data_IF_849496133681
#
_entry.id   IF_849496133681
#
_cell.length_a   1.000
_cell.length_b   1.000
_cell.length_c   1.000
_cell.angle_alpha   90.00
_cell.angle_beta   90.00
_cell.angle_gamma   90.00
#
_symmetry.space_group_name_H-M   'P 1'
#
loop_
_entity.id
_entity.type
_entity.pdbx_description
1 polymer ?
#
# COMPACT_ATOMS: atom_id res chain seq x y z
N UNK A 1 2.95 -7.98 11.93
CA UNK A 1 3.35 -9.61 12.87
C UNK A 1 4.22 -10.51 12.61
N UNK A 2 5.12 -11.00 13.20
CA UNK A 2 6.57 -11.14 13.26
C UNK A 2 6.77 -12.82 12.42
N UNK A 3 5.51 -13.55 12.84
CA UNK A 3 5.82 -15.05 12.62
C UNK A 3 5.29 -15.34 10.74
N UNK A 4 5.89 -15.96 9.58
CA UNK A 4 5.99 -16.40 8.65
C UNK A 4 4.85 -17.05 8.07
N UNK A 5 3.68 -17.17 6.92
CA UNK A 5 2.78 -17.65 7.02
C UNK A 5 2.91 -19.30 6.48
N UNK A 6 3.70 -19.76 6.51
CA UNK A 6 4.31 -21.49 6.69
C UNK A 6 4.33 -21.58 8.15
N UNK A 7 4.89 -21.18 8.92
CA UNK A 7 5.19 -21.39 10.16
C UNK A 7 3.71 -21.22 10.86
N UNK A 8 2.71 -20.52 10.60
CA UNK A 8 1.41 -20.33 11.36
C UNK A 8 0.67 -21.56 10.71
N UNK A 9 0.82 -21.90 9.53
CA UNK A 9 0.52 -23.18 8.86
C UNK A 9 0.32 -24.62 9.48
N UNK A 10 1.79 -24.49 9.69
CA UNK A 10 2.61 -25.73 10.42
C UNK A 10 1.74 -25.73 12.19
N UNK A 11 1.81 -24.33 13.03
CA UNK A 11 1.31 -24.49 13.96
C UNK A 11 -0.13 -24.93 14.17
N UNK A 12 -0.96 -24.24 13.16
CA UNK A 12 -2.68 -24.88 13.35
C UNK A 12 -2.79 -26.24 12.51
N UNK A 13 -1.72 -26.86 12.14
CA UNK A 13 -2.12 -28.40 11.69
C UNK A 13 -1.85 -29.02 12.80
N UNK A 14 -0.83 -28.34 13.56
CA UNK A 14 -0.18 -29.36 14.33
C UNK A 14 -1.50 -29.60 15.72
N UNK A 15 -1.65 -28.63 15.80
CA UNK A 15 -2.71 -28.11 16.63
C UNK A 15 -4.03 -28.88 16.20
N UNK A 16 -4.44 -28.97 15.32
CA UNK A 16 -5.70 -29.66 14.49
C UNK A 16 -5.36 -31.24 14.65
N UNK A 17 -4.32 -31.74 14.36
CA UNK A 17 -3.98 -33.09 14.07
C UNK A 17 -3.82 -33.58 15.71
N UNK A 18 -3.19 -32.78 16.85
CA UNK A 18 -2.71 -33.44 17.95
C UNK A 18 -4.31 -33.29 18.83
N UNK A 19 -5.14 -32.43 18.54
CA UNK A 19 -6.11 -31.86 19.23
C UNK A 19 -5.81 -31.36 20.30
N UNK A 20 -4.76 -30.27 20.20
CA UNK A 20 -4.13 -29.17 21.04
C UNK A 20 -5.44 -28.10 21.80
N UNK A 21 -5.29 -27.82 23.03
CA UNK A 21 -5.68 -26.29 23.17
C UNK A 21 -4.86 -25.79 22.56
N UNK A 22 -5.19 -24.46 22.42
CA UNK A 22 -4.47 -23.16 22.36
C UNK A 22 -3.40 -22.14 23.53
N UNK A 23 -3.65 -23.14 25.02
CA UNK A 23 -2.97 -23.01 26.05
C UNK A 23 -1.39 -24.15 25.57
N UNK A 24 -1.98 -25.14 25.55
CA UNK A 24 -0.90 -26.33 24.84
C UNK A 24 0.02 -25.81 23.76
N UNK A 25 -0.76 -25.81 22.84
CA UNK A 25 -0.07 -24.97 21.58
C UNK A 25 0.82 -23.61 21.90
N UNK A 26 0.39 -23.06 22.51
CA UNK A 26 1.12 -22.11 23.24
C UNK A 26 2.63 -22.12 23.49
N UNK A 27 2.62 -22.86 24.85
CA UNK A 27 3.46 -23.22 25.44
C UNK A 27 4.62 -24.35 24.69
N UNK A 28 4.08 -25.19 23.93
CA UNK A 28 4.65 -25.91 23.08
C UNK A 28 5.78 -25.56 22.00
N UNK A 29 5.33 -24.28 21.13
CA UNK A 29 5.76 -23.69 20.28
C UNK A 29 6.45 -21.65 20.49
N UNK A 30 6.27 -21.81 22.14
CA UNK A 30 6.36 -20.38 22.50
C UNK A 30 5.87 -19.69 21.79
N UNK A 31 4.53 -19.58 21.83
CA UNK A 31 3.94 -18.43 20.67
C UNK A 31 2.50 -18.13 21.96
N UNK A 32 2.75 -16.67 21.90
CA UNK A 32 1.09 -16.01 22.81
C UNK A 32 -0.13 -16.69 22.49
N UNK A 33 -0.81 -17.17 23.61
CA UNK A 33 -2.11 -17.92 22.63
C UNK A 33 -2.59 -17.20 21.87
N UNK A 34 -3.26 -15.30 22.24
CA UNK A 34 -3.85 -14.53 21.91
C UNK A 34 -3.00 -14.45 20.58
N UNK A 35 -2.04 -14.54 19.73
CA UNK A 35 -1.60 -14.49 18.53
C UNK A 35 -2.03 -15.73 17.75
N UNK A 36 -2.26 -17.14 18.37
CA UNK A 36 -2.95 -18.22 17.59
C UNK A 36 -4.16 -18.21 17.20
N UNK A 37 -4.72 -17.01 18.34
CA UNK A 37 -6.60 -16.96 18.58
C UNK A 37 -6.72 -15.93 16.87
N UNK A 38 -5.47 -14.99 16.57
CA UNK A 38 -5.55 -14.10 15.87
C UNK A 38 -5.64 -15.07 14.63
N UNK A 39 -4.46 -15.66 14.33
CA UNK A 39 -4.12 -17.14 13.16
C UNK A 39 -5.17 -17.25 12.93
N UNK A 40 -6.35 -17.83 13.94
CA UNK A 40 -7.17 -18.69 13.61
C UNK A 40 -8.27 -17.63 13.19
N UNK A 41 -8.59 -16.39 13.37
CA UNK A 41 -9.12 -16.21 12.90
C UNK A 41 -8.42 -15.47 11.44
N UNK A 42 -7.39 -15.15 11.20
CA UNK A 42 -6.95 -14.44 9.90
C UNK A 42 -4.90 -15.38 9.95
N UNK A 43 -5.13 -15.56 9.06
CA UNK A 43 -3.76 -16.50 8.54
C UNK A 43 -3.03 -15.86 8.34
N UNK A 44 -3.25 -14.78 7.31
CA UNK A 44 -2.42 -14.03 6.61
C UNK A 44 -1.64 -12.72 6.81
N UNK A 45 -0.42 -12.92 7.34
CA UNK A 45 -0.24 -11.63 8.07
C UNK A 45 -0.44 -10.04 7.02
N UNK A 46 -0.33 -9.54 7.61
CA UNK A 46 -0.85 -8.02 7.48
C UNK A 46 0.56 -7.34 6.97
N UNK A 47 1.15 -6.90 5.82
CA UNK A 47 2.39 -6.76 5.72
C UNK A 47 2.46 -5.64 5.13
N UNK A 48 1.60 -4.62 5.12
CA UNK A 48 1.39 -2.99 4.79
C UNK A 48 0.20 -2.59 5.90
N UNK A 49 0.48 -1.41 6.46
CA UNK A 49 -0.25 -0.80 7.01
C UNK A 49 -1.46 0.49 6.03
N UNK A 50 -2.81 -0.08 6.06
CA UNK A 50 -3.69 0.88 5.38
C UNK A 50 -3.66 2.61 6.18
N UNK A 51 -3.18 2.86 5.51
CA UNK A 51 -2.82 4.67 6.15
C UNK A 51 -3.10 5.59 5.05
N UNK A 52 -4.25 6.33 5.25
CA UNK A 52 -4.31 7.06 3.75
C UNK A 52 -3.33 8.39 3.65
N UNK A 53 -2.87 9.04 2.95
CA UNK A 53 -2.38 10.52 2.66
C UNK A 53 -2.64 11.24 3.47
N UNK A 54 -2.20 11.98 4.62
CA UNK A 54 -2.89 12.98 5.61
C UNK A 54 -2.77 14.22 4.81
N UNK A 55 -1.18 14.76 4.60
CA UNK A 55 -0.63 16.06 4.22
C UNK A 55 -1.52 16.60 3.00
N UNK A 56 -1.69 15.57 1.53
CA UNK A 56 -2.02 16.29 0.25
C UNK A 56 -3.00 15.64 0.10
N UNK A 57 -4.47 16.51 0.03
CA UNK A 57 -5.67 15.88 -0.80
C UNK A 57 -5.64 15.25 -1.97
N UNK A 58 -6.42 14.14 -2.21
CA UNK A 58 -6.33 13.56 -3.61
C UNK A 58 -7.03 14.46 -4.73
N UNK A 59 -8.19 14.87 -4.26
CA UNK A 59 -8.83 15.53 -4.88
C UNK A 59 -8.28 16.64 -5.85
N UNK A 60 -7.82 17.62 -5.12
CA UNK A 60 -7.18 19.07 -5.07
C UNK A 60 -5.68 18.64 -6.72
N UNK A 61 -4.96 17.59 -5.77
CA UNK A 61 -3.77 17.00 -6.63
C UNK A 61 -4.58 16.70 -7.86
N UNK A 62 -5.93 15.87 -8.01
CA UNK A 62 -6.14 15.51 -9.75
C UNK A 62 -6.66 16.59 -10.28
N UNK A 63 -6.95 17.55 -9.84
CA UNK A 63 -7.63 18.66 -10.19
C UNK A 63 -5.90 19.98 -11.00
N UNK A 64 -5.27 19.63 -9.64
CA UNK A 64 -3.79 20.62 -10.62
C UNK A 64 -3.56 19.70 -11.57
N UNK A 65 -3.12 18.70 -11.50
CA UNK A 65 -2.77 17.63 -12.70
C UNK A 65 -3.71 17.97 -14.02
N UNK A 66 -4.95 17.83 -13.86
CA UNK A 66 -6.02 18.24 -15.06
C UNK A 66 -6.09 20.29 -15.40
N UNK A 67 -5.50 20.86 -14.88
CA UNK A 67 -5.24 22.64 -15.18
C UNK A 67 -4.18 22.29 -15.28
N UNK A 68 -3.02 22.08 -14.90
CA UNK A 68 -1.63 22.25 -15.21
C UNK A 68 -1.01 21.35 -15.65
N UNK A 69 -1.42 20.31 -16.97
CA UNK A 69 -0.69 19.01 -17.10
C UNK A 69 0.97 19.26 -17.11
N UNK A 70 1.02 20.37 -17.69
CA UNK A 70 3.08 20.47 -18.33
C UNK A 70 3.79 21.21 -16.78
N UNK A 71 3.10 21.27 -15.84
CA UNK A 71 3.57 21.18 -14.57
C UNK A 71 4.65 21.00 -13.92
N UNK A 72 5.82 21.06 -13.28
CA UNK A 72 6.28 20.30 -13.05
C UNK A 72 6.25 20.38 -11.53
N UNK A 73 6.58 19.00 -10.86
CA UNK A 73 6.80 18.64 -9.33
C UNK A 73 6.95 19.94 -8.23
N UNK A 74 7.97 20.44 -8.89
CA UNK A 74 8.32 21.62 -7.79
C UNK A 74 7.13 22.76 -7.76
N UNK A 75 6.66 23.44 -8.85
CA UNK A 75 5.71 23.85 -9.03
C UNK A 75 4.55 23.88 -7.85
N UNK A 76 3.64 22.69 -8.30
CA UNK A 76 2.54 21.42 -7.88
C UNK A 76 2.75 22.17 -6.49
N UNK A 77 4.12 21.81 -5.83
CA UNK A 77 4.67 21.68 -4.57
C UNK A 77 4.47 23.10 -4.21
N UNK A 78 4.77 24.04 -4.37
CA UNK A 78 4.50 25.48 -4.69
C UNK A 78 3.12 25.88 -4.66
N UNK A 79 2.34 25.26 -5.00
CA UNK A 79 1.00 26.01 -5.20
C UNK A 79 0.35 25.07 -3.76
N UNK A 80 0.80 23.96 -3.45
CA UNK A 80 -0.02 23.40 -2.24
C UNK A 80 0.80 23.07 -1.11
N UNK A 81 1.90 24.04 -0.95
CA UNK A 81 2.70 24.53 0.14
C UNK A 81 3.32 22.74 1.01
N UNK A 82 3.78 21.82 0.10
CA UNK A 82 4.76 20.69 0.42
C UNK A 82 5.97 20.45 -0.12
N UNK A 83 5.93 19.47 0.03
CA UNK A 83 7.58 19.17 -0.81
C UNK A 83 7.49 18.77 -2.13
N UNK A 84 8.26 18.82 -3.10
CA UNK A 84 8.17 18.11 -4.27
C UNK A 84 8.44 16.40 -4.22
N UNK A 85 8.83 16.09 -3.28
CA UNK A 85 9.03 14.26 -3.26
C UNK A 85 7.73 14.09 -2.58
N UNK A 86 7.01 15.02 -1.87
CA UNK A 86 5.12 14.62 -0.87
C UNK A 86 4.27 14.51 -2.40
N UNK A 87 4.90 15.54 -3.60
CA UNK A 87 4.18 15.68 -4.96
C UNK A 87 4.36 14.21 -5.79
N UNK A 88 5.21 13.66 -5.68
CA UNK A 88 5.85 12.60 -6.63
C UNK A 88 5.25 11.70 -6.08
N UNK A 89 5.26 11.25 -4.93
CA UNK A 89 4.43 9.99 -4.07
C UNK A 89 3.00 9.64 -4.30
N UNK A 90 2.53 11.16 -3.96
CA UNK A 90 1.17 11.28 -4.35
C UNK A 90 0.36 11.04 -5.41
N UNK A 91 1.69 11.69 -6.69
CA UNK A 91 1.40 11.22 -7.93
C UNK A 91 1.39 9.95 -8.71
N UNK A 92 2.16 9.24 -7.81
CA UNK A 92 2.32 7.77 -7.93
C UNK A 92 1.28 7.02 -7.30
N UNK A 93 0.68 7.09 -6.22
CA UNK A 93 -0.39 6.74 -5.44
C UNK A 93 -2.02 7.18 -6.32
N UNK A 94 -1.58 8.19 -7.06
CA UNK A 94 -3.08 8.45 -7.39
C UNK A 94 -2.86 7.76 -9.25
N UNK A 95 -1.89 7.45 -9.24
CA UNK A 95 -1.88 6.48 -11.08
C UNK A 95 -0.85 7.43 -12.12
N UNK A 96 -0.53 8.44 -11.85
CA UNK A 96 -0.07 9.23 -12.74
C UNK A 96 1.27 8.91 -12.90
N UNK A 97 2.12 8.42 -13.77
CA UNK A 97 3.23 7.92 -14.42
C UNK A 97 3.35 8.83 -15.77
N UNK A 98 4.25 9.67 -15.78
CA UNK A 98 4.58 10.24 -16.83
C UNK A 98 6.17 10.51 -17.19
N UNK A 99 6.63 9.78 -18.57
CA UNK A 99 7.78 9.97 -19.07
C UNK A 99 7.94 11.32 -20.16
N UNK A 100 8.38 12.24 -19.85
CA UNK A 100 8.45 13.52 -20.72
C UNK A 100 9.60 12.51 -22.29
N UNK A 101 8.79 12.71 -23.17
CA UNK A 101 9.38 12.53 -24.70
C UNK A 101 9.67 13.80 -24.85
N UNK A 102 11.29 14.07 -25.42
CA UNK A 102 11.98 15.34 -26.28
C UNK A 102 11.54 15.44 -27.54
N UNK A 103 10.94 14.26 -28.34
CA UNK A 103 10.97 14.08 -30.01
C UNK A 103 9.39 14.32 -30.19
N UNK A 104 9.16 15.44 -30.75
CA UNK A 104 8.32 15.88 -31.51
C UNK A 104 6.47 16.31 -31.56
N UNK A 105 6.04 17.63 -31.60
CA UNK A 105 4.71 17.37 -31.10
C UNK A 105 3.82 17.16 -31.90
N UNK A 106 3.76 15.88 -32.74
CA UNK A 106 2.77 14.96 -33.69
C UNK A 106 2.61 13.13 -32.58
N UNK A 107 3.68 13.35 -31.22
CA UNK A 107 3.26 12.11 -30.45
C UNK A 107 2.07 12.27 -29.50
N UNK A 108 0.76 12.14 -30.03
CA UNK A 108 -0.66 12.76 -29.00
C UNK A 108 -0.21 11.72 -28.14
N UNK A 109 -0.91 12.79 -26.94
CA UNK A 109 -0.65 12.31 -25.41
C UNK A 109 -1.51 10.98 -25.28
N UNK A 110 -0.90 9.93 -24.64
CA UNK A 110 -1.56 8.82 -24.98
C UNK A 110 -2.60 9.26 -23.11
N UNK A 111 -4.01 9.15 -23.30
CA UNK A 111 -4.68 9.24 -22.31
C UNK A 111 -4.43 8.74 -20.93
N UNK A 112 -4.53 9.29 -20.20
CA UNK A 112 -3.63 8.47 -18.16
C UNK A 112 -4.81 7.41 -18.91
N UNK A 113 -4.91 6.11 -18.57
CA UNK A 113 -5.45 5.10 -18.86
C UNK A 113 -5.80 5.17 -17.02
N UNK A 114 -7.35 5.80 -17.22
CA UNK A 114 -7.81 5.56 -15.87
C UNK A 114 -8.40 3.93 -15.55
N UNK A 115 -7.62 3.22 -14.71
CA UNK A 115 -8.20 2.13 -14.45
C UNK A 115 -8.99 2.02 -13.52
N UNK A 116 -10.05 2.30 -13.91
CA UNK A 116 -11.44 2.48 -13.25
C UNK A 116 -11.47 1.13 -12.90
N UNK A 117 -11.59 0.90 -11.54
CA UNK A 117 -12.46 0.29 -10.48
C UNK A 117 -12.97 -1.16 -10.68
#
# INVERSE_FOLDING_TARGET
MTYPLKFRQHVLAIKKKEALTYAETADRFGVGSASLMRWAKRLEPCLTRNKPATKINRAALILDVETYPDASQHERAKRMGVSARGICDALKRAGFSYKKNILSPQSRRPSSKRFSD
#
